data_IF_320681764219
#
_entry.id   IF_320681764219
#
_cell.length_a   1.000
_cell.length_b   1.000
_cell.length_c   1.000
_cell.angle_alpha   90.00
_cell.angle_beta   90.00
_cell.angle_gamma   90.00
#
_symmetry.space_group_name_H-M   'P 1'
#
loop_
_entity.id
_entity.type
_entity.pdbx_description
1 polymer ?
#
# COMPACT_ATOMS: atom_id res chain seq x y z
N UNK A 1 -4.99 11.70 23.44
CA UNK A 1 -4.96 11.12 22.65
C UNK A 1 -3.80 10.50 21.45
N UNK A 2 -3.27 11.40 21.10
CA UNK A 2 -2.13 11.88 20.56
C UNK A 2 -0.97 11.28 20.80
N UNK A 3 -0.44 11.55 22.12
CA UNK A 3 0.41 11.03 22.62
C UNK A 3 0.47 9.15 23.03
N UNK A 4 -0.77 8.38 22.76
CA UNK A 4 -1.36 7.21 23.14
C UNK A 4 -0.75 6.26 21.65
N UNK A 5 -1.26 6.88 20.88
CA UNK A 5 -1.24 6.34 19.15
C UNK A 5 0.34 6.44 19.15
N UNK A 6 1.20 6.96 19.00
CA UNK A 6 2.71 7.49 19.44
C UNK A 6 3.10 5.92 19.78
N UNK A 7 2.88 5.93 21.47
CA UNK A 7 3.74 4.58 21.84
C UNK A 7 2.95 3.79 21.31
N UNK A 8 1.89 3.49 21.00
CA UNK A 8 1.36 2.18 20.54
C UNK A 8 1.63 1.67 18.78
N UNK A 9 2.66 2.26 18.10
CA UNK A 9 3.08 2.65 17.06
C UNK A 9 4.24 2.24 17.18
N UNK A 10 4.98 3.04 17.96
CA UNK A 10 6.38 2.46 18.84
C UNK A 10 6.49 1.13 19.23
N UNK A 11 5.95 1.03 20.07
CA UNK A 11 5.73 -0.49 20.22
C UNK A 11 5.26 -1.90 19.01
N UNK A 12 5.01 -1.47 18.18
CA UNK A 12 4.32 -2.28 17.24
C UNK A 12 5.66 -2.32 16.30
N UNK A 13 6.49 -1.38 16.15
CA UNK A 13 7.67 -1.79 15.51
C UNK A 13 8.88 -2.19 15.62
N UNK A 14 8.65 -2.15 17.52
CA UNK A 14 9.58 -3.05 18.08
C UNK A 14 9.47 -4.57 17.66
N UNK A 15 8.04 -4.85 18.15
CA UNK A 15 7.49 -6.17 17.91
C UNK A 15 7.96 -6.67 16.26
N UNK A 16 7.56 -5.95 14.98
CA UNK A 16 7.74 -6.21 13.77
C UNK A 16 9.12 -6.66 13.62
N UNK A 17 10.28 -6.12 14.49
CA UNK A 17 11.88 -6.69 14.13
C UNK A 17 11.75 -7.99 14.92
N UNK A 18 11.35 -8.40 15.93
CA UNK A 18 10.74 -9.21 16.42
C UNK A 18 10.27 -10.33 15.59
N UNK A 19 9.93 -10.43 14.84
CA UNK A 19 8.87 -11.52 14.05
C UNK A 19 9.75 -11.64 12.80
N UNK A 20 11.18 -11.27 12.66
CA UNK A 20 12.16 -11.44 11.60
C UNK A 20 12.53 -12.86 12.05
N UNK A 21 12.71 -13.45 13.39
CA UNK A 21 13.28 -14.54 14.12
C UNK A 21 11.97 -15.60 14.49
N UNK A 22 10.69 -15.25 13.72
CA UNK A 22 9.65 -16.27 13.52
C UNK A 22 9.82 -17.59 12.48
N UNK A 23 9.57 -18.98 12.90
CA UNK A 23 9.81 -19.34 12.22
C UNK A 23 8.70 -20.05 11.38
N UNK A 24 8.34 -19.82 10.04
CA UNK A 24 7.17 -20.17 9.00
C UNK A 24 7.20 -19.42 7.97
N UNK A 25 6.76 -19.70 7.34
CA UNK A 25 6.72 -18.96 5.54
C UNK A 25 6.16 -17.88 5.20
N UNK A 26 6.05 -17.12 4.62
CA UNK A 26 5.67 -15.78 4.15
C UNK A 26 4.25 -15.98 4.70
N UNK A 27 3.34 -16.66 4.48
CA UNK A 27 1.64 -16.49 5.16
C UNK A 27 1.59 -16.38 6.32
N UNK A 28 2.44 -17.19 6.82
CA UNK A 28 1.99 -17.15 8.48
C UNK A 28 2.89 -15.91 9.00
N UNK A 29 4.05 -15.43 8.72
CA UNK A 29 4.42 -13.77 9.19
C UNK A 29 3.28 -12.65 8.84
N UNK A 30 2.39 -12.92 7.74
CA UNK A 30 1.65 -12.07 7.04
C UNK A 30 0.52 -11.82 7.96
N UNK A 31 -0.05 -13.14 8.58
CA UNK A 31 -0.57 -13.19 9.71
C UNK A 31 -0.49 -12.86 11.24
N UNK A 32 0.64 -13.20 11.60
CA UNK A 32 1.03 -12.63 12.62
C UNK A 32 0.95 -10.67 12.71
N UNK A 33 1.61 -10.24 11.80
CA UNK A 33 1.78 -8.96 11.72
C UNK A 33 0.21 -8.47 11.90
N UNK A 34 -0.52 -8.94 10.53
CA UNK A 34 -2.16 -7.98 10.59
C UNK A 34 -2.91 -8.47 11.83
N UNK A 35 -2.77 -9.42 12.50
CA UNK A 35 -3.70 -9.85 13.34
C UNK A 35 -3.20 -9.49 15.07
N UNK A 36 -2.28 -9.67 15.31
CA UNK A 36 -1.24 -8.86 16.51
C UNK A 36 -0.69 -7.80 16.67
N UNK A 37 0.09 -7.83 15.70
CA UNK A 37 0.74 -6.21 15.87
C UNK A 37 0.65 -5.13 15.42
N UNK A 38 -0.54 -5.15 14.20
CA UNK A 38 -0.61 -4.18 13.49
C UNK A 38 -2.15 -3.75 13.95
N UNK A 39 -3.18 -4.91 14.27
CA UNK A 39 -4.46 -4.34 15.10
C UNK A 39 -3.96 -3.57 16.40
N UNK A 40 -2.92 -4.17 17.37
CA UNK A 40 -2.82 -3.11 18.41
C UNK A 40 -2.09 -2.15 17.88
N UNK A 41 -1.23 -1.90 17.32
CA UNK A 41 -0.24 -1.05 16.92
C UNK A 41 -1.42 0.60 16.33
N UNK A 42 -2.16 0.11 15.68
CA UNK A 42 -3.00 1.34 15.08
C UNK A 42 -4.43 1.25 15.45
N UNK A 43 -4.53 0.42 16.73
CA UNK A 43 -6.03 1.08 17.71
C UNK A 43 -6.63 2.20 18.17
N UNK A 44 -7.81 2.67 17.52
CA UNK A 44 -8.17 4.14 18.17
C UNK A 44 -8.22 5.23 16.76
N UNK A 45 -7.49 4.09 15.26
CA UNK A 45 -6.49 5.44 14.10
C UNK A 45 -7.79 5.95 13.47
N UNK A 46 -8.76 5.45 13.74
CA UNK A 46 -10.00 6.30 13.13
C UNK A 46 -10.44 7.57 13.60
N UNK A 47 -9.96 7.64 15.22
CA UNK A 47 -10.89 8.60 15.85
C UNK A 47 -9.54 9.94 16.15
N UNK A 48 -8.49 9.29 15.73
CA UNK A 48 -7.08 10.05 16.41
C UNK A 48 -6.11 10.91 15.38
N UNK A 49 -5.65 11.90 15.20
CA UNK A 49 -4.54 12.09 14.58
C UNK A 49 -3.60 11.04 14.72
N UNK A 50 -2.56 10.77 13.39
CA UNK A 50 -1.20 10.01 13.41
C UNK A 50 -0.72 10.71 12.57
N UNK A 51 0.69 10.99 12.66
CA UNK A 51 1.69 11.12 11.86
C UNK A 51 2.02 10.09 10.83
N UNK A 52 1.98 11.05 9.68
CA UNK A 52 2.00 10.14 8.44
C UNK A 52 3.60 9.17 7.77
N UNK A 53 4.52 10.43 8.42
CA UNK A 53 6.08 9.63 8.54
C UNK A 53 5.79 8.49 9.42
N UNK A 54 5.06 8.28 10.83
CA UNK A 54 5.58 7.11 11.76
C UNK A 54 4.98 6.40 11.10
N UNK A 55 3.58 6.25 9.92
CA UNK A 55 2.97 5.49 9.35
C UNK A 55 3.53 4.86 8.25
N UNK A 56 4.21 5.42 7.66
CA UNK A 56 5.20 4.83 6.64
C UNK A 56 6.44 4.20 7.27
N UNK A 57 6.95 4.49 8.16
CA UNK A 57 7.83 3.75 8.96
C UNK A 57 7.76 2.66 9.30
N UNK A 58 6.56 2.40 9.78
CA UNK A 58 6.25 1.13 9.99
C UNK A 58 5.80 0.21 8.95
N UNK A 59 5.57 0.68 8.08
CA UNK A 59 5.37 -0.29 6.42
C UNK A 59 6.34 -0.69 6.22
N UNK A 60 7.53 0.49 6.66
CA UNK A 60 9.01 0.00 6.24
C UNK A 60 9.55 -1.23 6.64
N UNK A 61 9.30 -1.51 8.37
CA UNK A 61 9.30 -2.12 9.34
C UNK A 61 8.37 -3.53 8.50
N UNK A 62 7.30 -3.76 8.44
CA UNK A 62 6.64 -4.49 8.16
C UNK A 62 6.77 -5.07 6.83
N UNK A 63 7.25 -4.89 5.58
CA UNK A 63 8.00 -5.24 4.37
C UNK A 63 9.13 -5.88 5.10
N UNK A 64 10.39 -5.33 5.26
CA UNK A 64 11.31 -5.89 6.43
C UNK A 64 11.19 -7.36 7.12
N UNK A 65 10.20 -7.32 8.32
CA UNK A 65 9.97 -8.33 8.56
C UNK A 65 9.36 -9.32 7.96
N UNK A 66 9.33 -9.00 6.99
CA UNK A 66 8.69 -10.25 5.99
C UNK A 66 8.74 -10.44 5.10
N UNK A 67 10.02 -9.30 4.35
CA UNK A 67 11.13 -9.87 3.12
C UNK A 67 12.33 -9.67 3.58
N UNK A 68 13.09 -9.67 4.59
CA UNK A 68 14.43 -9.21 5.06
C UNK A 68 14.56 -8.06 4.30
N UNK A 69 15.86 -7.45 5.54
CA UNK A 69 16.32 -5.85 5.44
C UNK A 69 17.01 -5.72 4.10
N UNK A 70 17.58 -6.92 3.63
CA UNK A 70 19.09 -6.29 2.81
C UNK A 70 18.46 -6.10 1.16
N UNK A 71 17.36 -5.68 0.77
CA UNK A 71 16.71 -5.22 -0.84
C UNK A 71 16.44 -4.15 -1.13
N UNK A 72 17.07 -3.08 -0.64
CA UNK A 72 16.64 -1.46 -0.68
C UNK A 72 16.62 -0.67 -2.28
N UNK A 73 16.21 -1.71 -3.16
CA UNK A 73 15.75 -1.64 -4.20
C UNK A 73 14.57 -1.71 -4.48
N UNK A 74 13.81 -2.65 -3.91
CA UNK A 74 12.75 -2.76 -4.25
C UNK A 74 11.29 -2.03 -3.91
N UNK A 75 10.55 -2.24 -4.75
CA UNK A 75 9.22 -1.52 -4.77
C UNK A 75 7.66 -2.07 -3.50
N UNK A 76 7.87 -1.16 -2.49
CA UNK A 76 6.82 -1.61 -1.43
C UNK A 76 5.81 -1.93 -1.92
N UNK A 77 5.45 -1.05 -2.95
CA UNK A 77 4.18 -1.26 -3.54
C UNK A 77 3.39 -1.98 -4.01
N UNK A 78 4.99 -2.89 -5.15
CA UNK A 78 4.31 -4.15 -5.49
C UNK A 78 3.85 -4.93 -4.71
N UNK A 79 5.11 -5.15 -3.68
CA UNK A 79 4.72 -5.82 -2.38
C UNK A 79 2.91 -5.85 -1.38
N UNK A 80 2.77 -4.79 -0.97
CA UNK A 80 1.65 -4.50 -0.91
C UNK A 80 0.36 -4.39 -1.41
N UNK A 81 0.72 -3.73 -2.68
CA UNK A 81 -0.64 -3.86 -3.72
C UNK A 81 -0.60 -4.96 -4.84
N UNK A 82 0.07 -5.61 -4.66
CA UNK A 82 -0.17 -7.06 -5.40
C UNK A 82 0.44 -8.34 -5.19
N UNK A 83 1.38 -8.53 -3.98
CA UNK A 83 1.43 -9.71 -3.67
C UNK A 83 1.12 -10.08 -2.29
N UNK A 84 0.52 -9.12 -1.36
CA UNK A 84 0.17 -8.99 -0.48
C UNK A 84 -1.29 -8.05 -0.69
N UNK A 85 -1.94 -8.54 0.66
CA UNK A 85 -3.31 -7.67 0.61
C UNK A 85 -2.91 -6.50 1.68
N UNK A 86 -2.39 -5.50 1.16
CA UNK A 86 -1.99 -3.92 2.01
C UNK A 86 -2.44 -3.87 2.41
N UNK A 87 -4.31 -3.56 2.34
CA UNK A 87 -4.72 -3.17 3.49
C UNK A 87 -4.87 -4.11 4.52
N UNK A 88 -4.31 -5.07 5.38
CA UNK A 88 -3.98 -5.68 6.40
C UNK A 88 -2.68 -5.81 7.13
N UNK A 89 -1.12 -4.91 6.02
CA UNK A 89 -0.52 -5.07 5.99
C UNK A 89 0.74 -4.05 6.29
N UNK A 90 0.00 -3.11 5.69
CA UNK A 90 0.31 -1.96 6.03
C UNK A 90 -0.73 -0.62 6.53
N UNK A 91 0.02 -0.14 7.46
CA UNK A 91 -0.36 0.63 8.44
C UNK A 91 -0.91 1.97 7.50
N UNK A 92 0.24 2.75 6.52
CA UNK A 92 -0.56 3.65 6.15
C UNK A 92 -1.45 3.11 4.93
N UNK A 93 -2.41 1.99 4.54
CA UNK A 93 -3.70 1.93 3.96
C UNK A 93 -4.46 1.14 4.66
N UNK A 94 -3.94 0.76 5.75
CA UNK A 94 -4.91 0.45 6.62
C UNK A 94 -5.79 1.50 7.74
N UNK A 95 -5.09 2.25 8.02
CA UNK A 95 -5.47 3.93 8.78
C UNK A 95 -6.60 4.40 7.76
N UNK A 96 -6.08 4.57 6.37
CA UNK A 96 -7.06 5.26 5.23
C UNK A 96 -8.80 4.41 5.28
N UNK A 97 -8.26 3.19 4.98
CA UNK A 97 -9.56 2.08 4.81
C UNK A 97 -10.18 2.22 6.58
N UNK A 98 -9.74 2.15 7.33
CA UNK A 98 -10.52 2.16 8.85
C UNK A 98 -11.18 3.51 8.66
N UNK A 99 -10.55 4.88 8.67
CA UNK A 99 -11.64 6.17 8.49
C UNK A 99 -12.58 6.19 7.21
N UNK A 100 -12.44 5.48 6.15
CA UNK A 100 -13.52 5.53 5.13
C UNK A 100 -14.22 4.67 5.55
N UNK A 101 -13.88 3.19 5.60
CA UNK A 101 -15.21 2.48 6.32
C UNK A 101 -15.81 2.65 7.39
N UNK A 102 -15.24 3.56 8.89
CA UNK A 102 -16.01 3.80 9.42
C UNK A 102 -16.90 5.21 8.94
N UNK A 103 -17.05 6.23 8.39
CA UNK A 103 -17.70 6.90 7.47
C UNK A 103 -19.16 5.98 6.84
N UNK A 104 -18.39 4.98 5.66
CA UNK A 104 -19.29 3.97 4.95
C UNK A 104 -20.17 3.42 5.95
N UNK A 105 -19.90 3.06 6.64
CA UNK A 105 -20.61 2.40 7.96
C UNK A 105 -21.48 2.59 8.89
N UNK A 106 -21.03 4.07 9.39
CA UNK A 106 -21.72 4.78 10.11
C UNK A 106 -23.28 5.51 9.32
N UNK A 107 -23.08 5.34 8.41
CA UNK A 107 -24.34 5.94 7.59
C UNK A 107 -25.32 4.86 7.56
N UNK A 108 -24.74 3.83 7.68
CA UNK A 108 -25.73 2.55 7.58
C UNK A 108 -26.28 1.99 8.53
N UNK A 109 -25.89 2.62 9.98
CA UNK A 109 -26.21 2.38 11.08
C UNK A 109 -27.87 3.26 11.96
N UNK A 110 -27.51 4.16 11.99
CA UNK A 110 -28.76 5.18 12.24
C UNK A 110 -28.84 6.67 11.30
N UNK A 111 -29.78 6.94 11.35
CA UNK A 111 -30.44 7.98 10.34
C UNK A 111 -29.90 9.40 11.05
N UNK A 112 -30.32 9.01 12.33
CA UNK A 112 -29.60 10.35 13.14
C UNK A 112 -27.93 10.94 12.64
N UNK A 113 -27.44 9.74 12.72
CA UNK A 113 -25.64 10.11 12.21
C UNK A 113 -25.73 10.96 10.54
N UNK A 114 -26.10 10.13 9.96
CA UNK A 114 -26.23 10.77 8.47
C UNK A 114 -26.68 12.24 8.53
N UNK A 115 -28.00 12.79 9.32
CA UNK A 115 -28.06 14.22 9.59
C UNK A 115 -26.66 14.68 10.36
N UNK A 116 -25.81 14.27 10.98
CA UNK A 116 -24.90 15.06 12.01
C UNK A 116 -23.85 14.68 10.18
N UNK A 117 -23.47 13.83 9.71
CA UNK A 117 -22.49 13.56 8.68
C UNK A 117 -23.11 14.90 7.60
N UNK A 118 -23.81 15.10 7.33
CA UNK A 118 -24.57 15.87 6.85
C UNK A 118 -24.26 17.30 6.99
N UNK A 119 -24.28 18.03 8.17
CA UNK A 119 -24.56 18.91 8.79
C UNK A 119 -23.07 19.49 8.84
N UNK A 120 -22.02 18.23 8.90
CA UNK A 120 -20.74 18.47 8.91
C UNK A 120 -20.00 18.70 7.60
N UNK A 121 -20.75 17.92 6.45
CA UNK A 121 -19.78 18.42 5.10
C UNK A 121 -20.53 19.62 4.92
N UNK A 122 -21.66 20.12 5.12
CA UNK A 122 -22.65 21.66 4.79
C UNK A 122 -21.51 22.62 5.18
N UNK A 123 -20.92 22.53 6.27
CA UNK A 123 -20.77 23.19 7.31
C UNK A 123 -19.08 23.56 7.36
N UNK A 124 -18.22 22.38 6.31
CA UNK A 124 -16.98 21.76 5.76
C UNK A 124 -16.62 23.11 5.00
N UNK A 125 -15.61 24.24 5.58
CA UNK A 125 -14.66 24.40 4.46
C UNK A 125 -13.40 24.07 4.58
N UNK A 126 -13.04 24.46 3.17
CA UNK A 126 -11.49 23.93 2.99
C UNK A 126 -10.62 24.08 4.03
N UNK A 127 -9.40 23.63 4.67
CA UNK A 127 -9.60 22.33 5.03
C UNK A 127 -10.78 21.29 6.28
N UNK A 128 -10.76 20.10 5.57
CA UNK A 128 -12.17 19.45 6.12
C UNK A 128 -11.87 19.19 7.88
N UNK A 129 -13.33 19.40 8.46
CA UNK A 129 -12.92 19.32 10.36
C UNK A 129 -12.17 18.15 10.79
N UNK A 130 -11.39 18.14 12.02
CA UNK A 130 -10.52 17.72 12.31
C UNK A 130 -11.30 16.37 13.21
N UNK A 131 -12.23 15.86 13.09
CA UNK A 131 -13.23 15.06 13.65
C UNK A 131 -13.47 13.63 13.13
N UNK A 132 -14.00 12.78 13.43
CA UNK A 132 -13.64 11.81 12.75
C UNK A 132 -14.77 11.67 11.03
N UNK A 133 -15.43 12.42 10.73
CA UNK A 133 -15.96 12.98 9.55
C UNK A 133 -14.96 13.89 8.82
N UNK A 134 -14.32 14.63 9.40
CA UNK A 134 -13.70 15.08 8.38
C UNK A 134 -11.88 14.46 8.16
N UNK A 135 -11.72 13.92 8.99
CA UNK A 135 -10.81 12.86 9.10
C UNK A 135 -10.86 12.10 7.64
N UNK A 136 -11.97 11.10 7.79
CA UNK A 136 -12.30 10.05 6.39
C UNK A 136 -12.79 10.92 5.27
N UNK A 137 -13.29 12.36 5.32
CA UNK A 137 -13.15 12.94 3.66
C UNK A 137 -11.58 13.48 3.54
N UNK A 138 -10.61 13.62 4.37
CA UNK A 138 -9.58 14.11 4.42
C UNK A 138 -8.80 12.74 3.38
N UNK A 139 -9.06 11.58 3.58
CA UNK A 139 -8.68 10.31 3.13
C UNK A 139 -9.27 10.63 2.02
N UNK A 140 -10.58 10.78 1.68
CA UNK A 140 -11.25 10.60 0.51
C UNK A 140 -10.75 11.20 -0.33
N UNK A 141 -10.52 12.77 0.07
CA UNK A 141 -9.99 13.49 -1.31
C UNK A 141 -8.21 13.56 -1.67
N UNK A 142 -7.50 13.19 -0.34
CA UNK A 142 -6.37 12.99 -0.65
C UNK A 142 -6.03 11.25 -1.88
N UNK A 143 -7.15 10.07 -1.50
CA UNK A 143 -7.04 9.19 -2.82
C UNK A 143 -7.57 10.11 -3.85
N UNK A 144 -7.49 11.24 -4.41
CA UNK A 144 -8.60 12.17 -5.14
C UNK A 144 -9.81 11.98 -5.77
N UNK A 145 -10.60 11.08 -4.36
CA UNK A 145 -12.33 11.03 -5.43
C UNK A 145 -13.37 12.36 -5.48
N UNK A 146 -13.54 12.18 -6.46
CA UNK A 146 -14.37 13.43 -6.51
C UNK A 146 -16.09 13.28 -5.83
N UNK A 147 -16.64 14.42 -5.25
CA UNK A 147 -18.25 14.36 -4.81
C UNK A 147 -18.73 14.30 -6.23
N UNK A 148 -20.32 13.61 -6.27
CA UNK A 148 -20.70 13.63 -7.42
C UNK A 148 -22.30 13.99 -6.61
N UNK A 149 -22.53 13.60 -5.60
CA UNK A 149 -23.51 14.29 -4.62
C UNK A 149 -23.55 13.98 -3.14
N UNK A 150 -23.45 15.38 -2.69
CA UNK A 150 -22.89 14.85 -1.06
C UNK A 150 -22.06 14.40 -1.06
N UNK A 151 -21.81 14.08 0.91
CA UNK A 151 -20.95 13.08 1.02
C UNK A 151 -21.22 11.78 0.90
N UNK A 152 -22.32 11.18 0.58
CA UNK A 152 -22.28 9.98 0.05
C UNK A 152 -21.90 9.29 -1.65
N UNK A 153 -22.20 9.93 -2.64
CA UNK A 153 -21.83 9.55 -3.42
C UNK A 153 -20.82 10.02 -4.66
N UNK A 154 -19.64 9.39 -4.77
CA UNK A 154 -18.41 9.41 -5.12
C UNK A 154 -17.84 8.96 -6.53
N UNK A 155 -17.54 9.90 -6.98
CA UNK A 155 -16.22 9.25 -8.00
C UNK A 155 -14.84 8.78 -7.53
N UNK A 156 -14.96 7.85 -7.37
CA UNK A 156 -13.58 6.95 -7.25
C UNK A 156 -12.69 6.67 -8.63
N UNK A 157 -11.04 7.12 -8.45
CA UNK A 157 -10.40 7.51 -9.50
C UNK A 157 -10.06 5.87 -9.98
N UNK A 158 -9.69 5.41 -11.27
CA UNK A 158 -9.46 4.42 -11.90
C UNK A 158 -10.51 3.06 -11.55
N UNK A 159 -12.04 3.61 -11.54
CA UNK A 159 -13.35 2.69 -11.63
C UNK A 159 -14.19 3.37 -12.17
N UNK A 160 -14.68 2.76 -12.90
CA UNK A 160 -16.32 3.51 -13.75
C UNK A 160 -17.05 3.79 -13.22
N UNK A 161 -17.50 2.87 -12.17
CA UNK A 161 -19.22 3.16 -11.88
C UNK A 161 -18.54 3.35 -9.99
N UNK A 162 -19.40 4.92 -9.90
CA UNK A 162 -19.46 5.70 -8.73
C UNK A 162 -19.16 4.82 -7.31
N UNK A 163 -18.91 5.14 -6.07
CA UNK A 163 -19.35 4.61 -4.93
C UNK A 163 -20.08 5.11 -3.87
N UNK A 164 -21.73 4.35 -3.74
CA UNK A 164 -22.26 5.24 -2.60
C UNK A 164 -22.69 4.26 -1.82
N UNK A 165 -22.10 5.12 -0.52
CA UNK A 165 -22.08 4.60 0.82
C UNK A 165 -23.03 4.28 1.38
N UNK A 166 -24.46 4.82 1.29
CA UNK A 166 -25.95 4.93 1.29
C UNK A 166 -26.22 3.81 0.46
N UNK A 167 -25.97 3.01 -0.16
CA UNK A 167 -26.97 2.34 -1.32
C UNK A 167 -26.20 0.99 -1.54
N UNK A 168 -24.25 1.22 -1.47
CA UNK A 168 -23.77 0.07 -2.17
C UNK A 168 -23.69 -0.74 -0.81
N UNK A 169 -23.77 -2.24 -0.94
CA UNK A 169 -22.99 -3.56 -0.19
C UNK A 169 -21.80 -2.86 0.44
N UNK A 170 -22.28 -2.97 1.67
CA UNK A 170 -20.55 -3.42 2.59
C UNK A 170 -19.26 -3.61 2.07
N UNK A 171 -20.10 -4.68 1.32
CA UNK A 171 -18.43 -5.78 0.69
C UNK A 171 -17.80 -5.29 -0.60
N UNK A 172 -19.30 -4.34 -1.28
CA UNK A 172 -18.86 -3.53 -2.08
C UNK A 172 -17.74 -2.33 -1.92
N UNK A 173 -18.59 -1.66 -1.12
CA UNK A 173 -17.41 -0.26 -0.44
C UNK A 173 -16.12 -0.77 -0.26
N UNK A 174 -15.71 -2.38 0.35
CA UNK A 174 -14.94 -2.70 1.04
C UNK A 174 -14.10 -2.37 -0.16
N UNK A 175 -14.54 -3.08 -1.12
CA UNK A 175 -13.51 -3.96 -2.20
C UNK A 175 -13.25 -2.24 -2.80
N UNK A 176 -14.28 -1.37 -3.66
CA UNK A 176 -13.90 -0.34 -3.58
C UNK A 176 -12.53 0.47 -3.17
N UNK A 177 -12.61 0.92 -1.92
CA UNK A 177 -11.71 1.24 -1.41
C UNK A 177 -10.51 0.54 -1.15
N UNK A 178 -10.56 -0.55 -1.27
CA UNK A 178 -9.00 -1.34 -1.21
C UNK A 178 -8.28 -1.26 -2.87
N UNK A 179 -9.27 -1.17 -3.48
CA UNK A 179 -8.68 -0.99 -5.04
C UNK A 179 -8.42 0.66 -5.19
N UNK A 180 -8.73 1.44 -4.61
CA UNK A 180 -8.35 2.82 -4.53
C UNK A 180 -7.31 3.05 -3.78
N UNK A 181 -6.80 2.14 -3.01
CA UNK A 181 -5.94 2.33 -2.07
C UNK A 181 -4.74 1.86 -2.86
N UNK A 182 -4.70 0.63 -3.61
CA UNK A 182 -4.38 0.20 -5.03
C UNK A 182 -3.94 1.14 -5.79
N UNK A 183 -4.73 1.69 -6.46
CA UNK A 183 -4.82 2.41 -7.28
C UNK A 183 -4.03 3.43 -7.25
N UNK A 184 -4.19 4.35 -6.64
CA UNK A 184 -3.30 5.62 -5.64
C UNK A 184 -1.92 5.11 -5.52
N UNK A 185 -1.50 4.59 -4.63
CA UNK A 185 0.04 3.56 -4.40
C UNK A 185 0.61 3.16 -5.52
N UNK A 186 -0.05 2.86 -6.96
CA UNK A 186 0.46 1.95 -7.86
C UNK A 186 0.71 3.28 -9.22
N UNK A 187 -0.17 4.36 -9.14
CA UNK A 187 -0.16 5.31 -10.47
C UNK A 187 1.67 6.01 -9.53
N UNK A 188 1.35 6.23 -8.04
CA UNK A 188 2.85 6.60 -7.15
C UNK A 188 4.23 5.82 -7.79
N UNK A 189 4.04 5.17 -8.07
CA UNK A 189 5.52 4.00 -7.91
C UNK A 189 5.53 4.47 -9.76
N UNK A 190 4.16 4.31 -10.58
CA UNK A 190 4.80 4.48 -12.22
C UNK A 190 5.68 5.94 -12.32
N UNK A 191 5.04 6.69 -11.93
CA UNK A 191 5.61 8.31 -11.74
C UNK A 191 6.93 8.35 -11.46
N UNK A 192 7.21 7.01 -10.01
CA UNK A 192 8.88 7.30 -9.41
C UNK A 192 9.45 6.43 -9.94
N UNK A 193 9.25 5.50 -10.92
CA UNK A 193 10.06 4.50 -11.56
C UNK A 193 9.26 4.20 -12.84
N UNK A 194 9.40 5.00 -13.61
CA UNK A 194 8.60 4.74 -15.37
C UNK A 194 9.66 3.66 -15.76
N UNK A 195 10.93 3.51 -15.80
CA UNK A 195 11.51 2.30 -16.09
C UNK A 195 10.92 1.01 -16.39
N UNK A 196 10.47 0.75 -15.05
CA UNK A 196 10.51 -0.51 -14.84
C UNK A 196 8.43 -1.01 -14.87
N UNK A 197 7.91 -0.19 -14.52
CA UNK A 197 6.62 0.06 -13.85
C UNK A 197 5.24 1.10 -14.73
N UNK A 198 6.02 1.94 -15.82
CA UNK A 198 5.40 2.73 -16.68
C UNK A 198 4.34 1.64 -17.53
N UNK A 199 2.80 2.35 -17.47
CA UNK A 199 2.02 1.59 -18.27
C UNK A 199 1.38 0.40 -17.77
N UNK A 200 1.35 0.52 -16.35
CA UNK A 200 0.61 -0.64 -15.40
C UNK A 200 -1.02 0.33 -15.20
N UNK A 201 -1.07 1.82 -15.94
CA UNK A 201 -2.43 2.22 -15.62
C UNK A 201 -2.73 2.15 -14.23
N UNK A 202 -2.09 1.87 -12.90
CA UNK A 202 -2.55 1.89 -11.81
C UNK A 202 -3.60 0.48 -11.35
N UNK A 203 -3.32 0.10 -12.45
CA UNK A 203 -4.52 -1.20 -12.69
C UNK A 203 -3.74 -2.31 -12.89
N UNK A 204 -3.31 -3.45 -11.82
CA UNK A 204 -3.00 -4.56 -11.66
C UNK A 204 -4.08 -6.10 -11.10
N UNK A 205 -4.10 -7.01 -11.83
CA UNK A 205 -5.01 -7.97 -11.59
C UNK A 205 -4.65 -8.85 -10.53
N UNK A 206 -4.59 -8.37 -9.56
CA UNK A 206 -4.08 -9.65 -8.47
C UNK A 206 -3.83 -11.30 -8.72
N UNK A 207 -5.12 -11.65 -9.09
CA UNK A 207 -5.37 -13.05 -9.35
C UNK A 207 -4.70 -13.41 -10.45
N UNK A 208 -4.23 -12.43 -11.59
CA UNK A 208 -3.64 -13.14 -12.54
C UNK A 208 -1.85 -13.60 -11.97
N UNK A 209 -1.41 -12.47 -11.12
CA UNK A 209 -0.05 -12.68 -10.69
C UNK A 209 -0.20 -13.34 -10.07
N UNK A 210 -0.94 -13.77 -9.02
CA UNK A 210 -0.67 -14.99 -8.15
C UNK A 210 -1.27 -16.35 -8.75
N UNK A 211 -1.81 -16.08 -9.90
CA UNK A 211 -2.16 -17.63 -11.04
C UNK A 211 -0.74 -17.80 -11.59
N UNK A 212 -0.08 -16.53 -12.03
CA UNK A 212 1.24 -16.56 -12.85
C UNK A 212 2.13 -17.19 -11.40
N UNK A 213 2.07 -17.34 -10.67
CA UNK A 213 3.40 -17.04 -9.40
C UNK A 213 3.03 -18.74 -9.21
N UNK A 214 1.85 -19.60 -9.52
CA UNK A 214 1.64 -20.69 -9.05
C UNK A 214 2.26 -22.00 -9.95
N UNK A 215 3.00 -21.50 -11.20
CA UNK A 215 3.80 -21.86 -12.08
C UNK A 215 4.92 -22.67 -11.96
N UNK A 216 5.82 -21.28 -10.72
CA UNK A 216 7.14 -21.63 -10.02
C UNK A 216 6.79 -23.00 -8.84
N UNK A 217 7.79 -24.14 -9.40
CA UNK A 217 7.83 -25.35 -8.20
C UNK A 217 8.47 -25.11 -7.30
N UNK A 218 9.48 -24.10 -7.63
CA UNK A 218 10.73 -24.52 -6.35
C UNK A 218 10.39 -23.00 -5.28
N UNK A 219 10.46 -23.15 -3.93
CA UNK A 219 10.25 -21.53 -3.21
C UNK A 219 11.93 -20.80 -3.57
N UNK A 220 12.68 -20.91 -4.54
CA UNK A 220 13.80 -19.98 -4.50
C UNK A 220 13.40 -19.78 -6.24
N UNK A 221 12.65 -20.28 -6.93
CA UNK A 221 12.20 -19.88 -8.34
C UNK A 221 10.85 -18.63 -8.23
N UNK A 222 10.16 -19.59 -7.06
CA UNK A 222 9.19 -18.54 -6.65
C UNK A 222 9.61 -16.94 -5.87
N UNK A 223 10.66 -16.91 -4.81
CA UNK A 223 11.22 -16.29 -4.05
C UNK A 223 12.26 -15.35 -5.12
N UNK A 224 12.68 -16.01 -6.39
CA UNK A 224 12.94 -14.89 -7.73
C UNK A 224 11.92 -14.19 -8.73
N UNK A 225 11.21 -14.65 -9.11
CA UNK A 225 10.12 -14.06 -9.25
C UNK A 225 9.58 -12.99 -8.88
N UNK A 226 9.10 -13.53 -7.88
CA UNK A 226 9.13 -12.00 -6.67
C UNK A 226 9.49 -10.86 -6.50
N UNK A 227 10.81 -11.04 -6.37
CA UNK A 227 12.02 -10.12 -6.13
C UNK A 227 11.96 -9.61 -7.52
N UNK A 228 11.59 -10.08 -8.72
CA UNK A 228 11.30 -9.28 -9.92
C UNK A 228 10.43 -8.91 -10.40
N UNK A 229 9.21 -8.89 -9.71
CA UNK A 229 8.24 -8.83 -10.10
C UNK A 229 8.24 -7.09 -8.51
N UNK A 230 8.70 -7.20 -7.57
CA UNK A 230 9.05 -5.66 -6.84
C UNK A 230 9.87 -4.95 -7.04
N UNK A 231 10.67 -5.35 -8.25
CA UNK A 231 12.19 -4.70 -9.08
C UNK A 231 12.94 -4.61 -8.19
N UNK A 232 13.08 -5.91 -7.40
CA UNK A 232 14.51 -5.90 -6.26
C UNK A 232 15.73 -6.61 -6.99
N UNK A 233 15.93 -6.25 -8.74
CA UNK A 233 17.02 -6.53 -9.04
C UNK A 233 18.43 -5.12 -8.83
N UNK A 234 19.55 -6.06 -8.45
CA UNK A 234 20.71 -5.04 -8.77
C UNK A 234 21.35 -5.48 -9.98
N UNK A 235 20.95 -4.25 -10.99
CA UNK A 235 22.04 -4.18 -12.13
C UNK A 235 23.12 -3.08 -11.86
N UNK A 236 24.23 -3.27 -12.60
CA UNK A 236 25.06 -1.89 -12.61
C UNK A 236 25.19 -1.17 -12.90
N UNK A 237 24.41 -0.73 -13.36
CA UNK A 237 23.73 0.52 -13.39
C UNK A 237 23.32 1.18 -12.07
N UNK A 238 22.68 0.91 -11.04
CA UNK A 238 21.88 0.91 -9.98
C UNK A 238 23.21 0.99 -8.94
N UNK A 239 23.90 -0.12 -8.75
CA UNK A 239 25.69 -0.73 -7.76
C UNK A 239 26.54 1.19 -8.56
N UNK A 240 26.55 1.36 -9.75
CA UNK A 240 27.54 2.36 -10.13
C UNK A 240 27.02 3.55 -9.69
N UNK A 241 25.17 3.81 -9.76
CA UNK A 241 24.90 5.11 -9.43
C UNK A 241 24.58 5.09 -7.39
N UNK A 242 24.64 3.90 -6.84
CA UNK A 242 24.55 3.31 -5.00
C UNK A 242 26.13 3.47 -4.91
N UNK A 243 26.98 4.93 -4.73
CA UNK A 243 28.09 4.71 -3.81
C UNK A 243 29.10 4.37 -4.64
N UNK A 244 29.31 4.26 -5.73
CA UNK A 244 30.14 3.00 -6.54
C UNK A 244 30.78 1.72 -6.10
N UNK A 245 29.75 0.81 -5.81
CA UNK A 245 29.54 -0.26 -5.40
C UNK A 245 30.76 -1.27 -6.92
N UNK A 246 30.74 -0.50 -7.87
CA UNK A 246 31.30 -1.30 -8.91
C UNK A 246 31.45 -0.07 -9.92
N UNK A 247 32.94 -0.32 -10.46
CA UNK A 247 33.50 0.95 -11.34
C UNK A 247 32.99 1.45 -12.47
N UNK A 248 32.04 0.48 -13.13
CA UNK A 248 31.14 0.37 -14.51
C UNK A 248 30.28 -0.17 -14.35
N UNK A 249 29.24 0.97 -14.95
CA UNK A 249 27.60 0.37 -15.38
C UNK A 249 27.14 -0.31 -16.23
N UNK A 250 28.38 -0.52 -17.01
CA UNK A 250 28.42 -1.48 -18.55
C UNK A 250 27.84 -2.95 -18.13
N UNK A 251 27.41 -3.77 -18.77
CA UNK A 251 27.16 -5.33 -18.23
C UNK A 251 28.00 -6.05 -18.90
N UNK A 252 28.80 -6.53 -18.31
CA UNK A 252 29.80 -7.59 -18.39
C UNK A 252 30.15 -9.13 -19.25
N UNK A 253 28.81 -9.38 -19.45
CA UNK A 253 28.36 -10.32 -20.68
C UNK A 253 28.40 -10.39 -21.96
N UNK A 254 27.90 -8.90 -22.33
CA UNK A 254 27.96 -9.14 -23.33
C UNK A 254 28.91 -7.31 -23.49
N UNK A 255 29.51 -7.00 -22.65
CA UNK A 255 30.44 -5.65 -23.23
C UNK A 255 29.66 -4.47 -23.56
N UNK A 256 28.05 -4.66 -23.71
CA UNK A 256 27.77 -3.36 -24.99
C UNK A 256 26.81 -2.94 -23.89
N UNK A 257 26.68 -1.29 -23.89
CA UNK A 257 25.83 -0.58 -23.42
C UNK A 257 25.87 -0.84 -21.48
N UNK A 258 24.87 -0.08 -21.37
CA UNK A 258 24.77 0.17 -19.59
C UNK A 258 23.48 -1.03 -19.30
N UNK A 259 24.11 -1.69 -17.77
CA UNK A 259 23.20 -2.41 -17.52
C UNK A 259 21.94 -2.00 -16.44
N UNK A 260 21.26 -2.25 -17.50
CA UNK A 260 19.64 -1.70 -16.76
C UNK A 260 18.77 -2.56 -16.51
N UNK A 261 17.48 -2.60 -16.53
CA UNK A 261 16.56 -3.89 -16.19
C UNK A 261 16.01 -4.23 -17.55
N UNK A 262 16.00 -3.05 -18.83
CA UNK A 262 15.59 -3.40 -19.65
C UNK A 262 17.23 -4.38 -20.40
N UNK A 263 17.91 -4.02 -20.51
CA UNK A 263 19.10 -4.84 -20.74
C UNK A 263 19.16 -6.06 -20.28
N UNK A 264 19.01 -6.29 -18.68
CA UNK A 264 19.05 -7.53 -18.01
C UNK A 264 17.43 -8.08 -18.54
N UNK A 265 16.36 -7.83 -18.94
CA UNK A 265 15.37 -8.97 -18.96
C UNK A 265 15.00 -9.03 -20.70
N UNK A 266 15.69 -8.26 -21.17
CA UNK A 266 14.91 -8.15 -22.79
C UNK A 266 15.71 -7.81 -24.23
N UNK A 267 17.27 -7.11 -23.36
CA UNK A 267 18.54 -6.81 -24.58
C UNK A 267 19.49 -7.10 -24.53
N UNK A 268 19.77 -8.04 -23.53
CA UNK A 268 21.44 -8.62 -23.45
C UNK A 268 21.11 -9.98 -24.01
N UNK A 269 22.10 -9.94 -24.34
CA UNK A 269 22.26 -11.42 -25.46
C UNK A 269 23.03 -12.99 -24.84
N UNK A 270 23.20 -12.55 -23.77
CA UNK A 270 24.10 -13.55 -22.87
C UNK A 270 23.06 -14.28 -22.62
#
# INVERSE_FOLDING_TARGET
RVLVIGLSLAKAKVLLVRTTQIQGGFTKRMEIISTLILATGIYGAEGASIDRTALQALDTAAVNAMWGERQGTRAKEIILCVLLPGHRVSPAMKVPYMRIMWLATSCKRQRSTQYTIQAIWESSTSPPPTGPVGRALREVYALGWTSLNGWWLWQVPGQDDPLDFCNDSVGSIQHKVRDSLRYTNLIRLEKRRPRQYAGMGGAVQRSMVANALQNFTTEDELRAARQVLAGAVWTKARAYSRKKLVDSPNCDYCAEGVEDEQHVFWRCKA
#
